data_IF_181693783575
#
_entry.id   IF_181693783575
#
_cell.length_a   1.000
_cell.length_b   1.000
_cell.length_c   1.000
_cell.angle_alpha   90.00
_cell.angle_beta   90.00
_cell.angle_gamma   90.00
#
_symmetry.space_group_name_H-M   'P 1'
#
loop_
_entity.id
_entity.type
_entity.pdbx_description
1 polymer ?
#
# COMPACT_ATOMS: atom_id res chain seq x y z
N UNK A 1 -17.01 -16.85 1.19
CA UNK A 1 -17.12 -16.24 0.11
C UNK A 1 -16.71 -14.77 1.05
N UNK A 2 -15.46 -14.10 1.97
CA UNK A 2 -15.39 -13.16 2.26
C UNK A 2 -14.05 -12.65 2.45
N UNK A 3 -13.17 -13.81 2.38
CA UNK A 3 -11.27 -12.96 2.37
C UNK A 3 -11.09 -12.96 1.55
N UNK A 4 -12.04 -12.92 0.21
CA UNK A 4 -11.45 -11.92 -0.91
C UNK A 4 -11.63 -10.35 -1.12
N UNK A 5 -12.61 -9.99 -0.45
CA UNK A 5 -12.90 -8.64 -0.97
C UNK A 5 -11.76 -7.90 -0.19
N UNK A 6 -11.42 -6.79 -1.37
CA UNK A 6 -10.62 -5.78 -0.79
C UNK A 6 -10.60 -4.65 0.10
N UNK A 7 -9.82 -4.44 1.05
CA UNK A 7 -10.35 -3.75 2.52
C UNK A 7 -9.88 -2.23 1.56
N UNK A 8 -11.52 -1.38 1.79
CA UNK A 8 -10.87 0.18 1.46
C UNK A 8 -10.31 0.83 2.61
N UNK A 9 -9.34 1.74 2.67
CA UNK A 9 -9.33 2.15 3.77
C UNK A 9 -8.94 3.73 2.91
N UNK A 10 -9.60 5.13 3.92
CA UNK A 10 -9.23 6.30 3.72
C UNK A 10 -8.01 6.67 3.39
N UNK A 11 -6.97 5.91 4.16
CA UNK A 11 -5.65 6.12 4.15
C UNK A 11 -4.83 5.24 4.63
N UNK A 12 -3.73 4.93 4.40
CA UNK A 12 -2.71 3.40 4.67
C UNK A 12 -2.30 3.52 6.26
N UNK A 13 -2.54 4.55 6.74
CA UNK A 13 -2.22 4.91 8.16
C UNK A 13 -3.51 4.29 8.98
N UNK A 14 -4.43 4.20 8.54
CA UNK A 14 -5.79 3.46 9.16
C UNK A 14 -5.32 2.12 9.21
N UNK A 15 -4.57 1.18 8.39
CA UNK A 15 -4.12 0.45 8.21
C UNK A 15 -4.26 -0.53 10.04
N UNK A 16 -4.85 -1.50 9.89
CA UNK A 16 -5.09 -2.24 11.22
C UNK A 16 -4.75 -3.85 11.13
N UNK A 17 -4.75 -4.44 12.12
CA UNK A 17 -5.36 -6.31 11.76
C UNK A 17 -5.73 -6.85 11.41
N UNK A 18 -6.86 -6.33 10.76
CA UNK A 18 -8.07 -6.23 9.73
C UNK A 18 -6.94 -6.40 8.16
N UNK A 19 -5.94 -5.86 8.45
CA UNK A 19 -4.83 -5.64 6.59
C UNK A 19 -4.23 -6.57 6.67
N UNK A 20 -4.12 -7.42 7.69
CA UNK A 20 -3.51 -8.56 7.01
C UNK A 20 -3.65 -10.03 6.56
N UNK A 21 -3.08 -10.12 5.20
CA UNK A 21 -2.99 -11.32 4.39
C UNK A 21 -4.12 -10.50 3.19
N UNK A 22 -4.26 -9.09 3.07
CA UNK A 22 -5.71 -8.62 2.28
C UNK A 22 -4.82 -8.00 1.09
N UNK A 23 -5.55 -7.75 0.27
CA UNK A 23 -5.46 -6.49 -0.79
C UNK A 23 -6.38 -5.56 -0.23
N UNK A 24 -5.35 -4.30 0.14
CA UNK A 24 -5.54 -2.84 0.26
C UNK A 24 -5.63 -1.96 -1.03
N UNK A 25 -6.90 -0.99 -0.77
CA UNK A 25 -7.08 -0.20 -1.61
C UNK A 25 -6.72 1.58 -0.75
N UNK A 26 -6.11 2.54 -1.12
CA UNK A 26 -6.39 3.25 -0.04
C UNK A 26 -5.95 4.67 -0.69
N UNK A 27 -6.60 5.88 -0.02
CA UNK A 27 -6.01 6.88 -0.08
C UNK A 27 -4.71 7.55 0.45
N UNK A 28 -3.76 6.92 0.21
CA UNK A 28 -2.31 7.42 -0.02
C UNK A 28 -1.05 7.61 -0.94
N UNK A 29 -0.57 8.34 -1.47
CA UNK A 29 0.88 8.25 -2.47
C UNK A 29 1.16 6.82 -1.80
N UNK A 30 2.50 6.42 -2.80
CA UNK A 30 2.96 4.85 -2.83
C UNK A 30 4.25 5.27 -2.55
N UNK A 31 4.73 6.39 -1.59
CA UNK A 31 5.58 6.57 -1.03
C UNK A 31 6.46 6.00 -0.03
N UNK A 32 7.47 5.56 0.32
CA UNK A 32 8.31 4.99 1.05
C UNK A 32 7.83 4.79 2.65
N UNK A 33 7.21 5.63 3.43
CA UNK A 33 6.68 6.27 4.45
C UNK A 33 5.24 5.19 4.44
N UNK A 34 4.15 5.08 3.46
CA UNK A 34 3.14 4.57 3.14
C UNK A 34 3.42 2.87 2.64
N UNK A 35 4.51 2.44 1.79
CA UNK A 35 5.01 1.24 1.79
C UNK A 35 5.51 0.67 3.48
N UNK A 36 6.26 0.92 4.09
CA UNK A 36 6.44 0.64 5.13
C UNK A 36 5.25 0.43 5.86
N UNK A 37 4.05 1.31 6.24
CA UNK A 37 2.99 0.61 6.68
C UNK A 37 2.47 -0.75 5.95
N UNK A 38 2.15 0.03 5.08
CA UNK A 38 1.53 -1.50 4.36
C UNK A 38 2.21 -2.83 4.24
N UNK A 39 3.23 -2.67 4.60
CA UNK A 39 4.66 -4.06 4.63
C UNK A 39 4.18 -4.13 6.26
N UNK A 40 3.91 -3.30 7.01
CA UNK A 40 4.13 -3.62 8.48
C UNK A 40 2.33 -4.34 9.18
N UNK A 41 1.70 -3.81 8.12
CA UNK A 41 0.14 -4.53 8.62
C UNK A 41 0.38 -6.06 7.83
N UNK A 42 1.49 -6.34 7.21
CA UNK A 42 1.25 -7.41 6.65
C UNK A 42 0.39 -7.78 5.44
N UNK A 43 0.09 -6.59 4.48
CA UNK A 43 -0.78 -6.20 3.37
C UNK A 43 -0.45 -7.56 2.39
N UNK A 44 -1.39 -8.42 1.79
CA UNK A 44 -0.87 -9.32 0.72
C UNK A 44 -0.88 -7.90 -0.77
N UNK A 45 -1.11 -7.37 -0.75
CA UNK A 45 -0.50 -6.21 -1.40
C UNK A 45 -1.50 -5.09 -1.55
N UNK A 46 -1.01 -3.84 -2.09
CA UNK A 46 -1.66 -2.66 -1.81
C UNK A 46 -1.54 -1.51 -3.09
N UNK A 47 -2.74 -1.24 -2.90
CA UNK A 47 -3.44 -0.13 -4.28
C UNK A 47 -3.25 1.49 -3.66
N UNK A 48 -2.32 2.18 -3.86
CA UNK A 48 -1.94 3.88 -3.73
C UNK A 48 -2.86 4.70 -4.28
N UNK A 49 -3.78 5.50 -4.24
CA UNK A 49 -3.96 6.42 -5.15
C UNK A 49 -2.79 7.50 -5.04
N UNK A 50 -1.85 7.43 -6.48
CA UNK A 50 -1.24 8.68 -7.11
C UNK A 50 -1.66 10.16 -6.67
N UNK A 51 -0.20 10.75 -5.98
CA UNK A 51 -0.35 12.31 -5.96
C UNK A 51 0.08 12.32 -7.61
N UNK A 52 0.28 11.69 -7.93
CA UNK A 52 1.59 11.95 -8.79
C UNK A 52 3.06 11.69 -8.18
N UNK A 53 3.71 11.28 -9.30
CA UNK A 53 5.45 10.46 -9.48
C UNK A 53 6.12 11.61 -7.88
N UNK A 54 5.65 12.93 -7.99
CA UNK A 54 6.80 13.79 -6.64
C UNK A 54 8.09 13.92 -7.28
N UNK A 55 9.00 14.21 -6.58
CA UNK A 55 10.33 14.55 -7.04
C UNK A 55 10.93 13.64 -6.68
N UNK A 56 11.79 13.83 -7.39
CA UNK A 56 12.87 12.00 -7.07
C UNK A 56 12.12 11.18 -7.13
N UNK A 57 10.75 10.97 -7.23
CA UNK A 57 9.51 9.92 -7.58
C UNK A 57 9.32 9.10 -6.18
N UNK A 58 9.33 10.47 -5.31
CA UNK A 58 8.98 10.28 -4.06
C UNK A 58 7.65 10.07 -3.84
N UNK A 59 6.96 10.26 -4.87
CA UNK A 59 5.18 9.85 -4.73
C UNK A 59 5.10 8.02 -5.13
N UNK A 60 5.97 7.53 -5.57
CA UNK A 60 6.02 6.10 -6.19
C UNK A 60 7.06 5.37 -5.72
N UNK A 61 7.88 5.67 -5.06
CA UNK A 61 9.25 4.89 -4.71
C UNK A 61 8.91 3.88 -3.88
N UNK A 62 7.88 3.89 -2.84
CA UNK A 62 7.43 2.81 -1.76
C UNK A 62 6.58 1.48 -2.85
N UNK A 63 6.42 2.16 -4.17
CA UNK A 63 6.24 0.70 -4.76
C UNK A 63 6.87 0.12 -5.43
N UNK A 64 8.46 0.27 -6.08
CA UNK A 64 9.30 -0.15 -6.15
C UNK A 64 9.85 -0.79 -4.83
N UNK A 65 9.80 0.03 -3.55
CA UNK A 65 10.50 -0.83 -2.27
C UNK A 65 9.64 -2.27 -2.14
N UNK A 66 8.23 -1.89 -2.47
CA UNK A 66 7.17 -3.40 -2.20
C UNK A 66 7.75 -4.09 -2.96
N UNK A 67 8.09 -4.15 -3.95
CA UNK A 67 8.34 -5.05 -5.18
C UNK A 67 9.49 -5.44 -4.84
N UNK A 68 10.87 -5.00 -4.16
CA UNK A 68 11.65 -5.51 -3.66
C UNK A 68 11.47 -6.74 -3.21
N UNK A 69 10.68 -6.14 -1.94
CA UNK A 69 10.41 -6.65 -0.51
C UNK A 69 9.50 -7.96 -1.06
N UNK A 70 9.10 -8.19 -2.12
CA UNK A 70 8.34 -9.38 -3.12
C UNK A 70 6.69 -9.26 -2.43
N UNK A 71 6.25 -7.93 -2.19
CA UNK A 71 4.82 -7.41 -1.98
C UNK A 71 4.47 -6.75 -3.20
N UNK A 72 3.46 -7.44 -3.91
CA UNK A 72 2.66 -6.37 -4.93
C UNK A 72 2.27 -5.44 -4.50
N UNK A 73 2.50 -4.19 -5.34
CA UNK A 73 2.05 -2.61 -5.20
C UNK A 73 1.90 -2.05 -6.50
N UNK A 74 0.85 -1.13 -6.55
CA UNK A 74 0.57 -0.01 -7.21
C UNK A 74 0.44 1.47 -7.00
N UNK A 75 0.36 2.09 -7.76
CA UNK A 75 0.06 3.77 -7.17
C UNK A 75 -0.54 4.49 -8.63
#
# INVERSE_FOLDING_TARGET
>A
MSDREPLLLPSITDADAAAEGRIVLTGSHGGLYAACLASKAGCRAALFSDAGIGLDDAGVAGVLALNDAGMAAAA
#
